data_IF_299242468972
#
_entry.id   IF_299242468972
#
_cell.length_a   1.000
_cell.length_b   1.000
_cell.length_c   1.000
_cell.angle_alpha   90.00
_cell.angle_beta   90.00
_cell.angle_gamma   90.00
#
_symmetry.space_group_name_H-M   'P 1'
#
loop_
_entity.id
_entity.type
_entity.pdbx_description
1 polymer ?
#
# COMPACT_ATOMS: atom_id res chain seq x y z
N UNK A 1 -9.97 -22.69 -14.78
CA UNK A 1 -8.93 -21.98 -14.67
C UNK A 1 -8.93 -20.40 -14.08
N UNK A 2 -10.01 -20.40 -13.04
CA UNK A 2 -9.73 -19.36 -12.19
C UNK A 2 -8.73 -19.24 -10.78
N UNK A 3 -8.74 -20.01 -10.71
CA UNK A 3 -7.80 -20.82 -9.28
C UNK A 3 -6.26 -19.94 -9.60
N UNK A 4 -5.65 -20.08 -10.70
CA UNK A 4 -4.37 -19.93 -11.18
C UNK A 4 -4.37 -18.72 -11.05
N UNK A 5 -5.53 -17.85 -11.56
CA UNK A 5 -5.22 -16.57 -11.64
C UNK A 5 -4.96 -15.61 -10.41
N UNK A 6 -6.21 -15.90 -9.55
CA UNK A 6 -5.95 -15.57 -8.13
C UNK A 6 -4.54 -15.64 -7.86
N UNK A 7 -3.94 -17.14 -7.78
CA UNK A 7 -2.31 -17.14 -7.47
C UNK A 7 -1.48 -16.26 -7.83
N UNK A 8 -1.40 -16.47 -9.28
CA UNK A 8 -0.94 -15.30 -9.92
C UNK A 8 -0.66 -13.43 -9.43
N UNK A 9 -2.41 -13.28 -9.20
CA UNK A 9 -2.63 -12.05 -8.21
C UNK A 9 -1.68 -11.52 -7.47
N UNK A 10 -1.90 -12.53 -6.00
CA UNK A 10 -1.69 -12.56 -4.98
C UNK A 10 0.23 -12.98 -4.92
N UNK A 11 0.58 -13.63 -6.17
CA UNK A 11 1.94 -13.82 -5.97
C UNK A 11 2.42 -12.39 -6.49
N UNK A 12 2.54 -11.47 -8.09
CA UNK A 12 2.78 -10.24 -8.13
C UNK A 12 2.52 -9.33 -7.16
N UNK A 13 1.27 -9.32 -6.87
CA UNK A 13 1.06 -8.72 -5.39
C UNK A 13 2.32 -8.51 -4.32
N UNK A 14 2.48 -9.71 -3.62
CA UNK A 14 3.59 -10.31 -2.62
C UNK A 14 4.79 -9.85 -2.84
N UNK A 15 5.21 -10.24 -4.61
CA UNK A 15 6.93 -9.30 -4.89
C UNK A 15 6.63 -7.79 -4.80
N UNK A 16 5.98 -7.14 -5.71
CA UNK A 16 5.08 -5.51 -5.50
C UNK A 16 5.53 -5.25 -3.91
N UNK A 17 4.87 -5.70 -2.91
CA UNK A 17 4.51 -5.17 -1.80
C UNK A 17 6.31 -5.28 -1.08
N UNK A 18 6.72 -6.32 -1.47
CA UNK A 18 8.00 -6.91 -0.46
C UNK A 18 9.31 -5.62 -1.43
N UNK A 19 8.97 -5.78 -2.22
CA UNK A 19 9.83 -4.32 -3.20
C UNK A 19 10.06 -2.59 -2.69
N UNK A 20 8.84 -2.89 -1.78
CA UNK A 20 8.52 -1.49 -1.62
C UNK A 20 9.09 -0.90 -0.37
N UNK A 21 9.27 -2.01 0.38
CA UNK A 21 10.68 -1.75 2.18
C UNK A 21 11.21 -0.51 1.63
N UNK A 22 11.02 0.32 2.35
CA UNK A 22 12.03 1.43 2.30
C UNK A 22 13.87 0.89 3.28
N UNK A 23 15.07 0.83 1.71
CA UNK A 23 15.92 1.42 2.55
C UNK A 23 16.41 1.74 3.96
N UNK A 24 17.06 1.76 5.29
CA UNK A 24 17.27 1.41 6.45
C UNK A 24 18.32 3.56 6.38
N UNK A 25 18.82 3.58 5.01
CA UNK A 25 19.33 4.82 5.47
C UNK A 25 18.76 5.62 4.06
N UNK A 26 17.26 6.20 3.83
CA UNK A 26 16.94 6.81 3.46
C UNK A 26 16.72 7.98 3.74
N UNK A 27 17.36 9.27 3.10
CA UNK A 27 17.49 10.79 4.03
C UNK A 27 16.05 10.79 3.88
N UNK A 28 15.70 11.66 5.13
CA UNK A 28 14.09 11.53 5.56
C UNK A 28 13.20 12.71 4.76
N UNK A 29 13.96 13.85 4.24
CA UNK A 29 13.62 14.53 3.45
C UNK A 29 13.01 13.44 1.68
N UNK A 30 13.65 12.24 1.76
CA UNK A 30 12.90 11.28 0.49
C UNK A 30 11.50 10.25 1.40
N UNK A 31 11.47 10.12 2.44
CA UNK A 31 10.56 9.44 2.91
C UNK A 31 9.19 9.56 2.70
N UNK A 32 8.72 11.02 1.82
CA UNK A 32 7.36 10.98 1.41
C UNK A 32 7.26 10.51 0.00
N UNK A 33 8.16 10.94 -0.71
CA UNK A 33 8.31 10.56 -2.12
C UNK A 33 8.45 9.20 -2.33
N UNK A 34 8.95 8.59 -2.08
CA UNK A 34 9.09 6.88 -1.09
C UNK A 34 7.56 6.50 -0.68
N UNK A 35 7.19 7.36 -0.21
CA UNK A 35 6.03 6.47 -0.11
C UNK A 35 4.64 6.47 -0.47
N UNK A 36 4.18 8.24 -1.68
CA UNK A 36 3.81 8.40 -2.61
C UNK A 36 4.05 7.32 -4.11
N UNK A 37 5.80 7.09 -4.08
CA UNK A 37 5.51 5.92 -4.85
C UNK A 37 4.83 4.37 -4.68
N UNK A 38 5.10 4.44 -3.56
CA UNK A 38 4.52 2.96 -2.99
C UNK A 38 2.96 3.04 -2.99
N UNK A 39 2.41 3.83 -3.02
CA UNK A 39 0.90 3.99 -3.25
C UNK A 39 0.99 4.26 -4.87
N UNK A 40 1.18 4.60 -5.53
CA UNK A 40 1.47 4.53 -7.03
C UNK A 40 1.88 3.65 -7.24
N UNK A 41 2.14 2.71 -6.86
CA UNK A 41 3.25 1.41 -7.48
C UNK A 41 1.86 0.31 -7.63
N UNK A 42 0.99 0.31 -6.41
CA UNK A 42 0.22 -0.37 -5.75
C UNK A 42 -1.42 -0.19 -6.49
N UNK A 43 -1.71 0.99 -6.09
CA UNK A 43 -3.11 1.78 -7.35
C UNK A 43 -2.50 1.37 -8.60
N UNK A 44 -1.30 1.66 -9.62
CA UNK A 44 -1.00 1.25 -10.56
C UNK A 44 -1.21 -0.44 -11.02
N UNK A 45 -0.89 -1.26 -10.07
CA UNK A 45 -1.26 -2.61 -9.95
C UNK A 45 -2.36 -3.15 -10.02
N UNK A 46 -3.75 -2.28 -9.00
CA UNK A 46 -4.78 -2.39 -9.25
C UNK A 46 -5.47 -2.10 -10.43
N UNK A 47 -4.83 -0.84 -11.20
CA UNK A 47 -5.62 -0.37 -12.35
C UNK A 47 -5.40 -1.40 -13.59
N UNK A 48 -4.16 -2.31 -13.50
CA UNK A 48 -3.58 -2.95 -14.36
C UNK A 48 -4.95 -4.22 -15.07
N UNK A 49 -6.00 -4.61 -14.74
CA UNK A 49 -6.95 -5.31 -14.66
C UNK A 49 -8.05 -4.76 -13.65
N UNK A 50 -9.18 -4.26 -13.90
CA UNK A 50 -10.17 -3.93 -12.78
C UNK A 50 -10.74 -4.81 -12.49
N UNK A 51 -11.39 -5.74 -13.62
CA UNK A 51 -12.40 -7.35 -13.18
C UNK A 51 -11.35 -8.20 -12.38
N UNK A 52 -9.71 -8.27 -12.73
CA UNK A 52 -9.51 -9.13 -11.19
C UNK A 52 -9.32 -8.67 -10.25
N UNK A 53 -8.50 -7.18 -9.96
CA UNK A 53 -8.74 -6.87 -8.70
C UNK A 53 -9.99 -6.47 -8.09
N UNK A 54 -10.99 -6.36 -8.74
CA UNK A 54 -12.11 -6.54 -8.15
C UNK A 54 -12.63 -7.95 -7.23
N UNK A 55 -12.30 -8.80 -8.48
CA UNK A 55 -12.39 -10.45 -7.85
C UNK A 55 -11.86 -10.88 -7.01
N UNK A 56 -10.48 -10.92 -6.85
CA UNK A 56 -8.98 -10.73 -5.79
C UNK A 56 -8.87 -9.98 -4.75
N UNK A 57 -8.77 -8.72 -5.27
CA UNK A 57 -8.78 -7.80 -3.72
C UNK A 57 -10.12 -7.30 -2.93
N UNK A 58 -11.06 -7.04 -4.15
CA UNK A 58 -11.86 -6.02 -3.15
C UNK A 58 -13.11 -6.70 -2.81
N UNK A 59 -13.79 -7.78 -3.60
CA UNK A 59 -14.92 -8.82 -2.84
C UNK A 59 -14.70 -9.87 -2.29
N UNK A 60 -15.31 -9.90 -1.41
CA UNK A 60 -15.38 -11.60 -0.28
C UNK A 60 -15.72 -12.63 -1.44
N UNK A 61 -15.23 -14.34 -0.95
CA UNK A 61 -14.37 -14.63 0.06
C UNK A 61 -12.80 -13.84 -0.75
N UNK A 62 -12.30 -14.44 -1.33
CA UNK A 62 -11.14 -13.54 -1.86
C UNK A 62 -10.26 -12.64 -1.60
N UNK A 63 -11.03 -11.44 -1.78
CA UNK A 63 -10.33 -9.72 -1.10
C UNK A 63 -10.36 -9.83 0.23
N UNK A 64 -10.94 -10.71 1.48
CA UNK A 64 -10.95 -10.77 2.41
C UNK A 64 -9.45 -11.49 2.98
N UNK A 65 -9.03 -12.38 2.20
CA UNK A 65 -7.88 -12.67 2.12
C UNK A 65 -6.66 -12.03 1.80
N UNK A 66 -6.44 -11.91 0.50
CA UNK A 66 -5.63 -11.03 -0.35
C UNK A 66 -5.60 -9.82 0.82
N UNK A 67 -6.45 -8.99 1.20
CA UNK A 67 -6.21 -7.64 1.79
C UNK A 67 -5.73 -8.40 3.27
N UNK A 68 -5.74 -9.19 4.03
CA UNK A 68 -5.15 -9.66 5.03
C UNK A 68 -3.43 -9.66 4.68
N UNK A 69 -3.88 -10.73 3.65
CA UNK A 69 -2.34 -11.00 3.19
C UNK A 69 -1.24 -9.17 3.12
N UNK A 70 -1.79 -8.59 1.97
CA UNK A 70 -1.44 -7.26 1.85
C UNK A 70 -1.01 -6.40 3.48
N UNK A 71 -1.87 -6.62 4.44
CA UNK A 71 -1.77 -5.83 5.54
C UNK A 71 -0.57 -6.70 6.26
N UNK A 72 0.09 -7.69 6.26
CA UNK A 72 0.72 -8.86 6.77
C UNK A 72 1.76 -8.02 6.57
N UNK A 73 2.42 -8.57 4.93
CA UNK A 73 3.38 -7.97 4.20
C UNK A 73 3.70 -6.04 4.47
N UNK A 74 2.80 -5.14 4.69
CA UNK A 74 3.10 -3.98 4.71
C UNK A 74 3.33 -4.09 6.35
N UNK A 75 2.58 -4.45 6.93
CA UNK A 75 3.07 -4.48 8.81
C UNK A 75 4.61 -4.91 8.68
N UNK A 76 4.94 -5.98 8.22
CA UNK A 76 6.53 -6.56 7.72
C UNK A 76 7.57 -5.45 7.72
N UNK A 77 7.13 -4.21 6.43
CA UNK A 77 7.89 -3.25 6.20
C UNK A 77 8.05 -2.41 7.06
N UNK A 78 7.00 -1.74 7.54
CA UNK A 78 6.70 -0.77 8.33
C UNK A 78 7.96 -0.93 9.92
N UNK A 79 7.26 -2.37 10.47
CA UNK A 79 8.43 -2.82 11.38
C UNK A 79 10.00 -2.67 10.86
N UNK A 80 9.87 -3.41 9.88
CA UNK A 80 11.55 -2.86 9.90
C UNK A 80 11.95 -1.74 9.73
N UNK A 81 11.38 -0.57 8.94
CA UNK A 81 11.74 1.05 8.94
C UNK A 81 11.60 1.24 10.63
N UNK A 82 10.44 1.01 11.46
CA UNK A 82 10.43 1.81 13.03
C UNK A 82 11.54 1.16 13.90
N UNK A 83 12.44 -0.14 13.54
CA UNK A 83 13.31 -0.44 13.86
C UNK A 83 14.44 -0.11 13.95
N UNK A 84 14.81 0.55 12.22
CA UNK A 84 15.64 1.85 12.04
C UNK A 84 15.09 3.11 12.46
N UNK A 85 14.02 3.39 13.24
CA UNK A 85 13.93 4.75 13.85
C UNK A 85 13.52 5.61 12.68
N UNK A 86 13.21 4.98 11.55
CA UNK A 86 12.99 5.87 9.98
C UNK A 86 10.87 5.94 10.50
N UNK A 87 10.71 5.36 11.35
CA UNK A 87 8.96 5.13 10.93
C UNK A 87 8.95 5.71 12.69
N UNK A 88 7.77 6.12 13.53
CA UNK A 88 6.88 6.50 14.97
C UNK A 88 6.94 4.90 14.98
N UNK A 89 7.03 4.41 16.58
CA UNK A 89 7.06 3.11 17.06
C UNK A 89 6.07 3.22 17.86
N UNK A 90 5.16 4.52 18.46
CA UNK A 90 4.20 4.73 19.47
C UNK A 90 2.85 4.03 18.72
N UNK A 91 2.91 4.04 17.15
CA UNK A 91 1.64 3.47 17.01
C UNK A 91 2.43 1.93 16.29
N UNK A 92 1.36 0.74 16.58
CA UNK A 92 1.53 -0.50 16.65
C UNK A 92 1.75 -0.37 14.23
N UNK A 93 2.95 -1.40 14.00
CA UNK A 93 3.19 -1.54 12.47
C UNK A 93 1.99 -1.42 12.10
N UNK A 94 1.30 -2.90 12.72
CA UNK A 94 0.00 -3.51 12.31
C UNK A 94 -1.32 -2.41 12.03
N UNK A 95 -1.39 -1.70 12.58
CA UNK A 95 -2.62 -0.78 13.14
C UNK A 95 -2.33 0.01 11.94
N UNK A 96 -0.80 0.58 11.60
CA UNK A 96 -0.81 1.43 10.45
C UNK A 96 -0.52 0.62 8.92
N UNK A 97 -0.27 -0.69 9.35
CA UNK A 97 -0.73 -1.26 7.66
C UNK A 97 -2.45 -1.53 7.43
N UNK A 98 -2.68 -1.77 8.57
CA UNK A 98 -4.01 -1.28 8.38
C UNK A 98 -4.95 -0.55 7.83
N UNK A 99 -4.67 0.83 7.88
CA UNK A 99 -4.70 2.57 7.29
C UNK A 99 -4.16 2.47 6.23
N UNK A 100 -3.00 1.67 5.59
CA UNK A 100 -2.33 2.27 4.65
C UNK A 100 -3.23 1.47 3.51
N UNK A 101 -3.53 0.21 3.94
CA UNK A 101 -4.56 -0.59 3.10
C UNK A 101 -5.22 -0.15 2.87
N UNK A 102 -6.39 0.26 3.99
CA UNK A 102 -7.49 0.84 4.41
C UNK A 102 -7.59 2.08 2.68
N UNK A 103 -6.73 2.72 2.71
CA UNK A 103 -6.43 3.85 1.65
C UNK A 103 -6.49 3.47 0.52
N UNK A 104 -5.65 2.47 0.47
CA UNK A 104 -5.65 1.96 -1.12
C UNK A 104 -6.56 1.26 -1.51
N UNK A 105 -8.07 0.55 -0.78
CA UNK A 105 -8.67 -0.30 -0.82
C UNK A 105 -10.04 0.66 -1.24
N UNK A 106 -10.29 1.66 -0.77
CA UNK A 106 -11.04 2.95 -1.07
C UNK A 106 -10.37 3.61 -2.43
N UNK A 107 -9.17 3.42 -2.72
CA UNK A 107 -8.69 4.16 -3.81
C UNK A 107 -9.42 3.08 -5.29
N UNK A 108 -8.99 1.66 -4.90
CA UNK A 108 -8.48 0.93 -5.72
C UNK A 108 -10.95 0.77 -6.15
N UNK A 109 -11.85 0.30 -5.46
CA UNK A 109 -12.96 0.90 -5.64
C UNK A 109 -13.13 2.29 -6.74
N UNK A 110 -12.34 3.03 -6.76
CA UNK A 110 -12.50 3.92 -7.59
C UNK A 110 -11.58 4.07 -8.60
N UNK A 111 -11.42 3.08 -9.77
CA UNK A 111 -10.58 2.94 -10.98
C UNK A 111 -9.99 4.77 -11.35
N UNK A 112 -8.91 5.16 -11.62
CA UNK A 112 -8.79 6.43 -11.84
C UNK A 112 -7.40 6.51 -12.85
N UNK A 113 -7.48 7.68 -13.79
CA UNK A 113 -6.56 7.78 -14.86
C UNK A 113 -4.87 7.63 -14.16
N UNK A 114 -4.32 7.44 -14.82
CA UNK A 114 -2.86 7.71 -14.24
C UNK A 114 -2.37 8.65 -13.60
N UNK A 115 -2.93 10.04 -14.07
CA UNK A 115 -2.71 11.33 -13.44
C UNK A 115 -3.55 11.67 -12.60
N UNK A 116 -4.53 11.32 -12.21
CA UNK A 116 -5.13 11.25 -10.74
C UNK A 116 -4.56 10.05 -10.03
N UNK A 117 -4.06 9.05 -10.07
CA UNK A 117 -3.41 7.89 -9.05
C UNK A 117 -1.66 8.47 -8.73
N UNK A 118 -1.42 9.09 -9.66
CA UNK A 118 -0.21 10.11 -9.10
C UNK A 118 -0.97 11.34 -8.13
N UNK A 119 -1.46 12.13 -7.92
CA UNK A 119 -1.81 13.03 -7.29
C UNK A 119 -2.63 12.53 -6.13
N UNK A 120 -3.13 11.41 -5.92
CA UNK A 120 -4.05 10.37 -4.91
C UNK A 120 -3.04 9.77 -4.04
N UNK A 121 -1.62 9.71 -5.02
CA UNK A 121 -0.84 9.04 -4.06
C UNK A 121 0.03 10.06 -3.44
N UNK A 122 0.17 11.11 -4.08
CA UNK A 122 1.01 11.96 -3.05
C UNK A 122 0.21 12.50 -1.93
N UNK A 123 -1.20 12.57 -2.27
CA UNK A 123 -2.11 12.64 -1.08
C UNK A 123 -1.86 11.93 0.45
N UNK A 124 -2.04 10.20 0.36
CA UNK A 124 -2.14 9.58 0.84
C UNK A 124 -0.34 9.73 1.62
N UNK A 125 0.40 9.72 0.89
CA UNK A 125 1.33 9.90 1.32
C UNK A 125 1.66 11.03 2.51
N UNK A 126 1.21 11.90 2.44
CA UNK A 126 0.86 13.36 3.30
C UNK A 126 0.10 12.80 4.51
N UNK A 127 -1.07 12.32 4.18
CA UNK A 127 -1.73 12.08 5.02
C UNK A 127 -1.49 10.69 5.96
N UNK A 128 -0.67 9.51 5.53
CA UNK A 128 0.36 8.68 6.19
C UNK A 128 1.40 9.12 6.74
N UNK A 129 2.22 9.74 6.19
CA UNK A 129 3.49 10.44 6.94
C UNK A 129 3.75 11.52 7.90
N UNK A 130 2.68 12.25 7.78
CA UNK A 130 2.03 14.04 8.63
C UNK A 130 0.90 14.05 9.09
N UNK A 131 0.06 13.01 8.93
CA UNK A 131 -1.30 13.15 9.25
C UNK A 131 -1.90 14.14 8.73
N UNK A 132 -3.76 14.62 9.14
CA UNK A 132 -4.20 15.47 8.89
C UNK A 132 -3.78 17.00 9.20
N UNK A 133 -3.61 17.09 10.53
CA UNK A 133 -3.03 18.19 11.53
C UNK A 133 -1.76 18.96 10.69
N UNK A 134 -1.55 19.74 10.28
CA UNK A 134 -0.61 20.04 10.35
C UNK A 134 0.02 21.53 11.09
N UNK A 135 1.00 21.52 12.12
CA UNK A 135 1.32 22.62 12.86
C UNK A 135 2.25 23.57 11.85
N UNK A 136 1.62 24.64 11.40
CA UNK A 136 2.72 25.09 11.50
C UNK A 136 4.16 25.80 12.51
#
# INVERSE_FOLDING_TARGET
MPESNNAVFRDRLTVLARSLRMAPQVAENQVLDRMALSFRKLLNFFAEDEVLTQRVFLLPPEGTETQAMLIRLVAENITFSQQDKLFRDDIPAALLAQCFTGMLVQLAHQPAEPAQRHQDSLACAKLFCEGIWVRE
#
